data_IF_912200845301
#
_entry.id   IF_912200845301
#
_cell.length_a   1.000
_cell.length_b   1.000
_cell.length_c   1.000
_cell.angle_alpha   90.00
_cell.angle_beta   90.00
_cell.angle_gamma   90.00
#
_symmetry.space_group_name_H-M   'P 1'
#
loop_
_entity.id
_entity.type
_entity.pdbx_description
1 polymer ?
#
# COMPACT_ATOMS: atom_id res chain seq x y z
N UNK A 1 -3.23 18.62 3.55
CA UNK A 1 -2.14 18.84 3.95
C UNK A 1 -1.24 17.56 4.83
N UNK A 2 -2.32 16.92 5.21
CA UNK A 2 -1.90 15.29 6.06
C UNK A 2 -0.88 14.59 5.83
N UNK A 3 -1.18 14.32 4.64
CA UNK A 3 0.28 13.30 3.82
C UNK A 3 1.11 13.63 3.58
N UNK A 4 1.70 14.95 3.16
CA UNK A 4 2.91 15.45 3.17
C UNK A 4 3.40 16.43 4.34
N UNK A 5 2.21 16.35 5.76
CA UNK A 5 3.23 16.31 6.81
C UNK A 5 3.55 15.16 7.45
N UNK A 6 2.90 14.06 7.19
CA UNK A 6 3.25 12.43 7.68
C UNK A 6 4.69 12.06 6.90
N UNK A 7 4.97 11.98 5.56
CA UNK A 7 6.31 12.11 4.89
C UNK A 7 7.30 12.84 5.27
N UNK A 8 6.90 14.35 5.52
CA UNK A 8 7.89 15.07 5.67
C UNK A 8 8.81 15.06 6.98
N UNK A 9 7.89 14.54 8.53
CA UNK A 9 7.94 14.35 9.49
C UNK A 9 8.49 12.65 9.84
N UNK A 10 8.48 12.16 8.86
CA UNK A 10 8.69 10.36 8.63
C UNK A 10 7.71 9.51 9.75
N UNK A 11 6.64 10.04 10.03
CA UNK A 11 5.53 9.34 10.72
C UNK A 11 4.61 8.78 10.29
N UNK A 12 4.63 7.38 10.55
CA UNK A 12 4.26 6.42 10.26
C UNK A 12 2.97 6.08 10.81
N UNK A 13 2.31 7.11 11.64
CA UNK A 13 1.27 6.88 12.42
C UNK A 13 0.23 7.68 11.72
N UNK A 14 1.12 8.89 11.80
CA UNK A 14 0.06 10.11 10.55
C UNK A 14 -0.27 9.67 9.25
N UNK A 15 0.73 8.60 8.61
CA UNK A 15 0.55 8.22 7.31
C UNK A 15 -0.47 7.29 7.11
N UNK A 16 -0.89 6.56 8.16
CA UNK A 16 -2.06 5.16 8.00
C UNK A 16 -3.67 6.39 8.17
N UNK A 17 -3.51 7.59 9.19
CA UNK A 17 -4.69 8.14 9.02
C UNK A 17 -4.65 8.94 7.74
N UNK A 18 -3.40 9.57 7.13
CA UNK A 18 -3.37 10.16 5.46
C UNK A 18 -4.21 9.08 4.28
N UNK A 19 -3.55 8.11 4.50
CA UNK A 19 -4.00 7.07 3.68
C UNK A 19 -5.81 6.43 3.60
N UNK A 20 -6.30 7.02 4.63
CA UNK A 20 -8.00 6.66 4.75
C UNK A 20 -8.40 7.80 3.03
N UNK A 21 -8.56 7.16 2.02
CA UNK A 21 -9.31 7.93 0.92
C UNK A 21 -11.05 8.26 1.13
N UNK A 22 -11.03 8.92 1.33
CA UNK A 22 -12.49 9.07 2.21
C UNK A 22 -13.52 9.87 1.01
N UNK A 23 -12.69 10.37 -0.47
CA UNK A 23 -13.28 10.75 -1.73
C UNK A 23 -13.61 10.09 -2.90
N UNK A 24 -12.81 9.32 -3.17
CA UNK A 24 -12.75 8.76 -4.48
C UNK A 24 -12.83 7.44 -4.46
N UNK A 25 -12.02 6.49 -3.09
CA UNK A 25 -11.83 5.14 -3.14
C UNK A 25 -13.72 4.46 -2.57
N UNK A 26 -14.20 5.03 -1.58
CA UNK A 26 -15.50 4.76 -1.52
C UNK A 26 -16.53 4.03 -2.45
N UNK A 27 -16.36 4.73 -3.50
CA UNK A 27 -17.53 4.83 -4.61
C UNK A 27 -17.00 3.44 -5.70
N UNK A 28 -15.43 2.95 -5.66
CA UNK A 28 -14.82 2.07 -6.55
C UNK A 28 -14.46 0.84 -5.80
N UNK A 29 -14.88 1.00 -4.27
CA UNK A 29 -15.17 -0.49 -3.55
C UNK A 29 -15.75 -1.77 -3.89
N UNK A 30 -16.60 -1.38 -5.12
CA UNK A 30 -17.14 -2.59 -5.54
C UNK A 30 -16.51 -3.34 -6.60
N UNK A 31 -15.41 -2.35 -7.03
CA UNK A 31 -14.92 -2.30 -8.41
C UNK A 31 -13.32 -2.66 -8.04
N UNK A 32 -13.49 -2.58 -6.92
CA UNK A 32 -11.55 -2.81 -6.16
C UNK A 32 -11.37 -4.14 -5.42
N UNK A 33 -12.05 -5.37 -5.50
CA UNK A 33 -12.15 -6.37 -4.62
C UNK A 33 -11.04 -6.56 -4.31
N UNK A 34 -9.42 -6.27 -4.72
CA UNK A 34 -8.35 -6.90 -4.60
C UNK A 34 -8.12 -5.86 -2.93
N UNK A 35 -8.56 -4.82 -3.51
CA UNK A 35 -8.09 -3.67 -2.01
C UNK A 35 -8.81 -3.89 -0.56
N UNK A 36 -10.05 -4.69 -0.53
CA UNK A 36 -11.00 -4.90 0.18
C UNK A 36 -10.23 -6.20 0.88
N UNK A 37 -9.96 -7.04 0.15
CA UNK A 37 -9.08 -8.50 0.58
C UNK A 37 -7.95 -8.15 1.10
N UNK A 38 -6.85 -7.46 0.72
CA UNK A 38 -6.02 -6.46 1.47
C UNK A 38 -5.79 -6.08 2.43
N UNK A 39 -6.90 -5.09 2.39
CA UNK A 39 -7.14 -4.05 3.75
C UNK A 39 -7.98 -4.73 4.77
N UNK A 40 -7.99 -6.20 4.45
CA UNK A 40 -9.26 -7.09 5.74
C UNK A 40 -8.01 -7.84 6.26
N UNK A 41 -6.55 -7.94 5.72
CA UNK A 41 -5.64 -8.25 6.47
C UNK A 41 -5.08 -7.92 7.77
N UNK A 42 -5.44 -8.68 9.08
CA UNK A 42 -4.43 -8.18 9.99
C UNK A 42 -3.02 -8.48 10.45
N UNK A 43 -1.84 -8.02 9.79
CA UNK A 43 -0.87 -8.20 9.22
C UNK A 43 0.24 -7.04 10.00
N UNK A 44 1.04 -7.53 11.20
CA UNK A 44 1.97 -6.43 11.62
C UNK A 44 2.48 -5.82 10.44
N UNK A 45 3.04 -4.23 11.05
CA UNK A 45 3.81 -3.94 9.68
C UNK A 45 3.39 -2.79 8.46
N UNK A 46 2.32 -3.42 8.44
CA UNK A 46 1.49 -3.05 7.27
C UNK A 46 0.95 -0.78 8.33
N UNK A 47 1.49 -0.27 7.24
CA UNK A 47 1.31 1.35 7.16
C UNK A 47 -0.41 1.48 6.66
N UNK A 48 -0.26 1.35 5.50
CA UNK A 48 -1.59 1.40 5.12
C UNK A 48 -1.71 0.78 3.63
N UNK A 49 -2.81 0.60 3.03
CA UNK A 49 -3.23 0.20 1.63
C UNK A 49 -4.29 0.78 1.04
N UNK A 50 -3.74 1.32 -0.54
CA UNK A 50 -3.99 2.41 -1.26
C UNK A 50 -4.03 1.53 -2.98
N UNK A 51 -5.23 1.79 -3.47
CA UNK A 51 -5.30 1.68 -4.99
C UNK A 51 -4.39 1.99 -5.29
N UNK A 52 -3.68 1.37 -6.44
CA UNK A 52 -2.33 2.02 -7.33
C UNK A 52 -3.04 2.69 -8.82
N UNK A 53 -3.03 4.00 -8.87
CA UNK A 53 -3.84 5.00 -9.85
C UNK A 53 -5.20 4.13 -9.53
N UNK A 54 -5.92 3.70 -11.13
CA UNK A 54 -7.07 3.50 -11.41
C UNK A 54 -7.37 2.29 -10.73
N UNK A 55 -6.27 1.18 -9.99
CA UNK A 55 -6.27 -0.14 -9.92
C UNK A 55 -6.07 -1.15 -11.53
N UNK A 56 -5.81 -2.30 -11.66
CA UNK A 56 -6.77 -3.17 -10.23
C UNK A 56 -5.68 -3.13 -9.22
N UNK A 57 -4.37 -2.84 -9.61
CA UNK A 57 -2.71 -3.31 -8.80
C UNK A 57 -3.47 -2.58 -7.36
N UNK A 58 -3.01 -2.77 -6.11
CA UNK A 58 -3.09 -2.34 -4.91
C UNK A 58 -1.34 -2.25 -4.75
N UNK A 59 -1.26 -1.02 -4.17
CA UNK A 59 0.05 -0.43 -2.75
C UNK A 59 -0.34 -0.61 -1.63
N UNK A 60 0.32 -2.37 -1.34
CA UNK A 60 0.76 -2.05 0.40
C UNK A 60 2.16 -1.35 0.85
N UNK A 61 1.90 -0.14 1.87
CA UNK A 61 2.97 0.72 2.62
C UNK A 61 3.33 -0.50 3.83
N UNK A 62 4.34 -0.62 3.85
CA UNK A 62 5.24 -1.49 5.05
C UNK A 62 6.21 -0.53 5.72
N UNK A 63 6.25 -1.01 6.84
CA UNK A 63 7.18 -0.37 7.65
C UNK A 63 9.11 -0.99 7.23
N UNK A 64 9.85 0.22 7.18
CA UNK A 64 11.26 -0.43 6.40
C UNK A 64 11.45 -1.69 6.82
N UNK A 65 11.65 -2.25 7.80
CA UNK A 65 11.73 -3.70 8.40
C UNK A 65 11.21 -4.81 8.57
N UNK A 66 9.76 -4.65 7.88
CA UNK A 66 8.64 -5.15 8.33
C UNK A 66 8.17 -5.87 6.44
N UNK A 67 9.21 -5.06 5.96
CA UNK A 67 8.40 -5.26 4.36
C UNK A 67 8.65 -6.77 3.90
N UNK A 68 9.50 -7.32 4.07
CA UNK A 68 9.69 -9.10 3.98
C UNK A 68 8.45 -10.01 4.51
N UNK A 69 8.09 -9.66 5.96
CA UNK A 69 7.32 -10.28 6.58
C UNK A 69 5.89 -9.85 5.85
N UNK A 70 5.65 -8.89 5.36
CA UNK A 70 4.32 -8.56 5.20
C UNK A 70 4.51 -9.33 3.46
N UNK A 71 5.29 -9.17 2.91
CA UNK A 71 5.66 -9.78 1.18
C UNK A 71 5.22 -11.25 1.74
N UNK A 72 6.22 -11.87 2.70
CA UNK A 72 5.40 -13.36 3.11
C UNK A 72 4.03 -13.71 3.35
N UNK A 73 3.31 -13.04 4.40
CA UNK A 73 1.69 -12.80 4.55
C UNK A 73 1.15 -12.65 3.30
N UNK A 74 0.98 -11.76 2.18
CA UNK A 74 0.49 -11.61 0.97
C UNK A 74 0.33 -12.55 0.52
N UNK A 75 1.68 -13.42 -0.07
CA UNK A 75 1.68 -14.47 -0.88
C UNK A 75 0.88 -15.56 -0.21
N UNK A 76 0.93 -16.08 0.93
CA UNK A 76 0.74 -16.76 1.93
C UNK A 76 -1.05 -16.65 1.79
N UNK A 77 -1.44 -15.43 1.68
CA UNK A 77 -3.01 -14.97 1.84
C UNK A 77 -3.79 -15.01 0.38
N UNK A 78 -2.98 -14.81 -0.82
CA UNK A 78 -3.78 -15.06 -2.17
C UNK A 78 -3.14 -16.05 -2.98
N UNK A 79 -4.17 -16.20 -3.82
CA UNK A 79 -3.55 -17.49 -4.72
C UNK A 79 -2.80 -17.06 -5.65
N UNK A 80 -1.84 -18.01 -6.39
CA UNK A 80 -1.03 -17.62 -6.98
C UNK A 80 -1.10 -17.03 -8.25
N UNK A 81 -2.46 -16.26 -8.89
CA UNK A 81 -2.52 -15.54 -10.14
C UNK A 81 -2.47 -14.29 -9.61
N UNK A 82 -2.25 -13.82 -8.36
CA UNK A 82 -1.84 -12.62 -7.59
C UNK A 82 -0.20 -12.40 -7.60
N UNK A 83 0.23 -11.29 -8.21
CA UNK A 83 1.49 -11.11 -8.45
C UNK A 83 1.79 -10.33 -7.07
N UNK A 84 2.67 -10.48 -6.26
CA UNK A 84 3.49 -9.79 -5.17
C UNK A 84 4.89 -9.71 -5.32
N UNK A 85 4.94 -8.47 -5.31
CA UNK A 85 6.82 -7.48 -5.81
C UNK A 85 6.61 -6.46 -4.73
N UNK A 86 7.66 -7.07 -4.20
CA UNK A 86 8.75 -6.01 -3.03
C UNK A 86 9.30 -5.04 -3.89
N UNK A 87 8.89 -3.44 -3.78
CA UNK A 87 9.46 -2.46 -4.57
C UNK A 87 9.63 -1.35 -3.31
N UNK A 88 10.84 -0.44 -3.72
CA UNK A 88 11.45 0.63 -3.39
C UNK A 88 10.67 1.85 -3.60
N UNK A 89 10.70 2.97 -3.38
CA UNK A 89 10.33 4.22 -3.89
C UNK A 89 12.00 4.47 -4.89
N UNK A 90 11.89 4.45 -6.13
CA UNK A 90 12.88 5.29 -6.96
C UNK A 90 13.57 6.53 -6.48
N UNK A 91 14.75 6.25 -6.17
CA UNK A 91 15.56 7.66 -6.19
C UNK A 91 15.26 8.44 -7.15
N UNK A 92 15.65 8.06 -8.64
CA UNK A 92 16.04 8.90 -9.70
C UNK A 92 15.17 8.17 -10.80
N UNK A 93 14.06 9.45 -11.38
CA UNK A 93 13.64 9.57 -12.34
C UNK A 93 14.13 8.63 -13.65
N UNK A 94 13.37 8.35 -14.54
CA UNK A 94 14.09 7.98 -16.23
C UNK A 94 15.32 9.35 -16.75
N UNK A 95 16.95 8.63 -16.90
CA UNK A 95 17.56 9.74 -17.13
C UNK A 95 18.50 8.92 -18.49
N UNK A 96 19.29 9.36 -19.17
CA UNK A 96 20.53 8.87 -19.95
C UNK A 96 21.55 8.80 -18.59
N UNK A 97 21.75 7.59 -18.70
CA UNK A 97 23.31 7.04 -17.55
C UNK A 97 24.68 7.28 -18.17
#
# INVERSE_FOLDING_TARGET
ALLGAAIAGGDAALLRDAFDDRLHEQYRSDSAPLLRAVRALDQAGIVGVTLSGSGPSVVVWAERGEAATVESALRDSFPDDVLVLPLRVAQRGAGIA
#
